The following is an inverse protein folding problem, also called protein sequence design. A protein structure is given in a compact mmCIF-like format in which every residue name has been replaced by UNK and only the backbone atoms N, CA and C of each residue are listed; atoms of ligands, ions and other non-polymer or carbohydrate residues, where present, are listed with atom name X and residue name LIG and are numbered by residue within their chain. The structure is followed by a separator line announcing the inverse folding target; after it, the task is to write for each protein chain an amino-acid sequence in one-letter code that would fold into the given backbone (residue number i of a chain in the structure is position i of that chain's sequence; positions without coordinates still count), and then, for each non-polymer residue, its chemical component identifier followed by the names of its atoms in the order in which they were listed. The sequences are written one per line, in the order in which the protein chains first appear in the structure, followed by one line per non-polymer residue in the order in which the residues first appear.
data_IF_297469784829
#
_entry.id   IF_297469784829
#
_cell.length_a   1.000
_cell.length_b   1.000
_cell.length_c   1.000
_cell.angle_alpha   90.00
_cell.angle_beta   90.00
_cell.angle_gamma   90.00
#
_symmetry.space_group_name_H-M   'P 1'
#
loop_
_entity.id
_entity.type
_entity.pdbx_description
1 polymer ?
#
# COMPACT_ATOMS: atom_id res chain seq x y z
N UNK A 1 14.57 60.26 13.97
CA UNK A 1 15.93 60.05 13.10
C UNK A 1 16.24 58.68 13.51
N UNK A 2 16.69 57.67 12.66
CA UNK A 2 17.12 57.41 11.29
C UNK A 2 16.27 56.16 10.28
N UNK A 3 16.50 56.56 8.95
CA UNK A 3 15.84 55.24 7.95
C UNK A 3 16.74 55.00 7.23
N UNK A 4 16.98 53.76 7.77
CA UNK A 4 18.36 52.72 7.58
C UNK A 4 17.88 52.12 6.03
N UNK A 5 18.80 52.78 5.28
CA UNK A 5 18.54 52.83 3.93
C UNK A 5 19.58 51.29 3.51
N UNK A 6 18.77 49.91 3.24
CA UNK A 6 19.41 49.09 2.55
C UNK A 6 19.99 49.04 1.57
N UNK A 7 21.07 49.16 0.94
CA UNK A 7 21.92 49.41 -0.16
C UNK A 7 22.37 47.87 -0.74
N UNK A 8 21.19 47.32 -1.58
CA UNK A 8 21.41 46.25 -2.18
C UNK A 8 22.82 46.44 -3.10
N UNK A 9 23.81 45.83 -2.78
CA UNK A 9 24.97 45.98 -4.07
C UNK A 9 24.27 44.55 -4.74
N UNK A 10 24.13 45.24 -5.92
CA UNK A 10 23.81 44.27 -7.24
C UNK A 10 25.78 44.03 -7.63
N UNK A 11 26.26 42.73 -6.76
CA UNK A 11 26.98 42.29 -7.98
C UNK A 11 26.66 42.16 -9.11
N UNK A 12 26.91 42.46 -10.26
CA UNK A 12 26.89 41.97 -11.61
C UNK A 12 28.37 41.66 -11.58
N UNK A 13 28.42 40.24 -11.78
CA UNK A 13 29.25 38.96 -12.35
C UNK A 13 29.35 38.89 -13.61
N UNK A 14 29.92 39.63 -14.36
CA UNK A 14 30.11 39.79 -15.93
C UNK A 14 30.79 38.87 -16.11
N UNK A 15 29.85 37.24 -16.54
CA UNK A 15 30.63 36.49 -17.19
C UNK A 15 30.99 37.18 -18.54
N UNK A 16 32.41 37.31 -18.65
CA UNK A 16 32.94 37.48 -19.84
C UNK A 16 33.65 35.68 -20.11
N UNK A 17 32.70 34.90 -20.79
CA UNK A 17 32.47 33.82 -21.11
C UNK A 17 31.53 33.78 -22.58
N UNK A 18 31.95 33.82 -23.67
CA UNK A 18 30.95 33.47 -25.04
C UNK A 18 30.32 32.59 -24.67
N UNK A 19 29.60 32.42 -24.29
CA UNK A 19 27.93 31.03 -24.20
C UNK A 19 27.87 30.60 -25.96
N UNK A 20 28.67 31.38 -26.90
CA UNK A 20 28.46 30.78 -27.94
C UNK A 20 29.16 29.58 -28.46
N UNK A 21 30.39 29.12 -27.66
CA UNK A 21 31.11 27.79 -27.66
C UNK A 21 30.81 26.39 -27.32
N UNK A 22 29.26 26.20 -26.34
CA UNK A 22 29.12 25.70 -26.14
C UNK A 22 27.72 24.86 -27.11
N UNK A 23 27.57 25.51 -28.14
CA UNK A 23 26.86 25.05 -29.47
C UNK A 23 27.31 25.33 -31.02
N UNK A 24 28.76 25.96 -30.46
CA UNK A 24 29.49 25.92 -31.53
C UNK A 24 29.92 24.86 -33.15
N UNK A 25 29.15 23.62 -32.26
CA UNK A 25 28.55 22.37 -33.48
C UNK A 25 27.14 22.66 -34.51
N UNK A 26 27.34 23.70 -35.24
CA UNK A 26 25.91 23.10 -36.16
C UNK A 26 25.12 22.42 -35.24
N UNK A 27 23.92 22.37 -34.93
CA UNK A 27 22.79 21.17 -34.44
C UNK A 27 23.12 19.71 -35.45
N UNK A 28 23.72 18.49 -35.48
CA UNK A 28 23.23 17.60 -36.46
C UNK A 28 21.68 17.82 -36.91
N UNK A 29 21.68 18.06 -38.30
CA UNK A 29 20.33 18.19 -38.77
C UNK A 29 20.03 16.82 -38.77
N UNK A 30 19.48 16.23 -37.60
CA UNK A 30 18.80 14.81 -37.44
C UNK A 30 17.77 14.81 -38.56
N UNK A 31 17.21 13.80 -39.69
CA UNK A 31 16.36 13.76 -40.41
C UNK A 31 14.87 13.56 -39.63
N UNK A 32 13.89 14.03 -39.15
CA UNK A 32 12.89 13.79 -38.63
C UNK A 32 11.55 12.63 -39.48
N UNK A 33 11.67 11.75 -39.29
CA UNK A 33 10.43 10.84 -39.80
C UNK A 33 8.98 10.65 -38.78
N UNK A 34 7.94 10.86 -39.38
CA UNK A 34 6.72 10.24 -38.63
C UNK A 34 6.37 8.77 -39.21
N UNK A 35 5.94 8.01 -37.97
CA UNK A 35 5.51 6.62 -37.96
C UNK A 35 4.68 6.40 -37.49
N UNK A 36 3.13 5.54 -37.92
CA UNK A 36 2.25 5.34 -37.74
C UNK A 36 2.87 4.44 -36.30
N UNK A 37 1.69 4.56 -34.90
CA UNK A 37 2.49 4.12 -34.16
C UNK A 37 1.63 2.48 -34.18
N UNK A 38 2.17 1.62 -33.49
CA UNK A 38 1.98 -0.05 -33.55
C UNK A 38 0.30 0.09 -33.41
N UNK A 39 -0.49 -0.18 -34.29
CA UNK A 39 -1.71 -0.20 -33.54
C UNK A 39 -2.10 -1.68 -34.94
N UNK A 40 -1.95 -2.71 -35.32
CA UNK A 40 -1.97 -3.66 -36.52
C UNK A 40 -3.10 -2.65 -37.46
N UNK A 41 -3.00 -1.32 -37.85
CA UNK A 41 -3.62 -1.19 -39.18
C UNK A 41 -2.60 -1.90 -40.38
N UNK A 42 -3.48 -1.62 -41.34
CA UNK A 42 -1.84 -1.69 -42.61
C UNK A 42 -0.85 -0.86 -42.78
N UNK A 43 -1.16 0.52 -42.08
CA UNK A 43 -0.15 1.59 -42.27
C UNK A 43 0.95 1.21 -40.93
N UNK A 44 0.60 0.74 -39.71
CA UNK A 44 1.19 -0.06 -38.83
C UNK A 44 2.97 0.06 -39.50
N UNK A 45 3.82 0.82 -38.81
CA UNK A 45 5.20 0.91 -39.00
C UNK A 45 5.54 1.93 -40.42
N UNK A 46 4.74 1.90 -40.81
CA UNK A 46 5.01 2.71 -41.76
C UNK A 46 5.02 4.44 -41.81
N UNK A 47 6.25 4.99 -42.68
CA UNK A 47 7.02 5.99 -42.68
C UNK A 47 6.79 6.94 -42.65
N UNK A 48 6.41 8.30 -42.81
CA UNK A 48 6.01 9.27 -43.45
C UNK A 48 6.98 10.56 -43.35
N UNK A 49 6.90 11.79 -44.19
CA UNK A 49 7.51 12.44 -44.50
C UNK A 49 7.28 13.63 -43.34
N UNK A 50 6.00 13.85 -43.24
CA UNK A 50 5.41 14.99 -42.86
C UNK A 50 4.16 14.57 -41.06
N UNK A 51 4.02 15.33 -40.18
CA UNK A 51 2.83 14.99 -39.51
C UNK A 51 1.29 14.86 -39.72
N UNK A 52 1.06 14.07 -39.29
CA UNK A 52 -0.61 13.13 -39.86
C UNK A 52 -1.11 12.23 -39.11
N UNK A 53 -2.32 12.23 -39.67
CA UNK A 53 -2.97 11.26 -38.75
C UNK A 53 -3.46 9.67 -39.92
N UNK A 54 -2.75 8.87 -39.27
CA UNK A 54 -3.53 7.63 -39.98
C UNK A 54 -4.79 7.67 -40.56
N UNK A 55 -5.06 7.26 -41.89
CA UNK A 55 -6.38 7.15 -42.52
C UNK A 55 -7.20 6.15 -41.90
N UNK A 56 -6.56 5.01 -41.24
CA UNK A 56 -7.21 3.67 -40.84
C UNK A 56 -7.03 3.60 -39.60
N UNK A 57 -6.39 3.70 -38.60
CA UNK A 57 -6.32 3.62 -37.14
C UNK A 57 -7.02 4.79 -36.32
N UNK A 58 -6.89 6.00 -36.92
CA UNK A 58 -7.14 7.81 -37.23
C UNK A 58 -6.40 8.53 -35.86
N UNK A 59 -4.94 7.58 -35.66
CA UNK A 59 -3.76 7.92 -34.49
C UNK A 59 -2.65 8.65 -35.06
N UNK A 60 -2.45 10.39 -34.27
CA UNK A 60 -1.33 10.39 -35.02
C UNK A 60 0.14 10.15 -35.08
N UNK A 61 0.76 10.34 -36.22
CA UNK A 61 2.16 9.24 -36.46
C UNK A 61 2.80 10.12 -35.24
N UNK A 62 3.66 9.70 -34.58
CA UNK A 62 4.81 9.26 -33.83
C UNK A 62 5.64 9.79 -34.59
N UNK A 63 6.84 11.04 -33.82
CA UNK A 63 8.00 11.49 -34.40
C UNK A 63 9.59 10.70 -34.07
N UNK A 64 10.05 9.94 -34.98
CA UNK A 64 11.10 9.80 -35.08
C UNK A 64 12.56 9.89 -35.75
N UNK A 65 13.54 10.17 -35.15
CA UNK A 65 14.91 10.88 -35.33
C UNK A 65 15.62 9.48 -36.22
N UNK A 66 16.13 9.65 -37.52
CA UNK A 66 16.40 8.78 -38.23
C UNK A 66 18.17 9.03 -37.39
N UNK A 67 18.36 7.39 -37.33
CA UNK A 67 19.68 7.11 -36.67
C UNK A 67 19.42 7.40 -34.46
N UNK A 68 18.15 7.90 -34.13
CA UNK A 68 17.57 7.67 -33.05
C UNK A 68 16.78 6.57 -32.84
N UNK A 69 16.88 5.72 -34.06
CA UNK A 69 15.46 4.43 -33.33
C UNK A 69 15.75 4.08 -32.10
N UNK A 70 14.40 3.78 -31.48
CA UNK A 70 13.85 3.62 -30.17
C UNK A 70 14.79 2.13 -30.25
N UNK A 71 15.73 2.00 -29.18
CA UNK A 71 16.33 0.71 -28.83
C UNK A 71 15.63 -0.13 -28.72
N UNK A 72 14.98 -1.42 -29.03
CA UNK A 72 14.11 -1.92 -28.76
C UNK A 72 14.34 -2.55 -26.58
N UNK A 73 12.71 -1.93 -26.41
CA UNK A 73 12.61 -2.37 -24.71
C UNK A 73 13.32 -3.76 -24.48
N UNK A 74 13.49 -4.66 -25.56
CA UNK A 74 13.60 -6.09 -25.13
C UNK A 74 15.45 -6.01 -25.11
N UNK A 75 15.91 -4.78 -24.63
CA UNK A 75 17.60 -4.38 -24.68
C UNK A 75 17.84 -4.62 -22.89
N UNK A 76 16.55 -4.51 -22.09
CA UNK A 76 17.07 -4.40 -20.89
C UNK A 76 16.47 -5.49 -20.27
N UNK A 77 17.26 -6.16 -19.40
CA UNK A 77 16.56 -7.39 -18.81
C UNK A 77 15.85 -7.22 -17.58
N UNK A 78 14.43 -7.86 -17.73
CA UNK A 78 13.34 -7.50 -17.22
C UNK A 78 13.87 -8.30 -15.77
N UNK A 79 13.80 -8.04 -14.61
CA UNK A 79 13.69 -8.51 -13.55
C UNK A 79 12.28 -9.35 -13.41
N UNK A 80 12.21 -10.03 -12.36
CA UNK A 80 11.72 -11.23 -12.60
C UNK A 80 10.76 -10.84 -11.14
N UNK A 81 9.86 -11.11 -10.63
CA UNK A 81 9.18 -11.32 -9.53
C UNK A 81 8.13 -12.09 -9.50
N UNK A 82 8.51 -13.05 -8.55
CA UNK A 82 8.00 -14.36 -7.98
C UNK A 82 6.83 -13.76 -6.99
N UNK A 83 5.00 -13.92 -7.27
CA UNK A 83 3.96 -13.85 -6.67
C UNK A 83 3.63 -15.23 -5.89
N UNK A 84 3.74 -15.22 -4.43
CA UNK A 84 3.39 -16.47 -3.58
C UNK A 84 1.92 -16.74 -4.00
N UNK A 85 1.55 -17.67 -3.77
CA UNK A 85 0.07 -18.24 -4.44
C UNK A 85 -0.03 -19.51 -3.13
N UNK A 86 -1.12 -19.16 -2.36
CA UNK A 86 -1.62 -20.44 -1.53
C UNK A 86 -3.38 -20.22 -1.11
N UNK A 87 -3.88 -21.06 -0.78
CA UNK A 87 -5.24 -21.20 -0.25
C UNK A 87 -5.53 -20.17 0.64
N UNK A 88 -6.44 -19.24 0.55
CA UNK A 88 -6.66 -17.81 1.01
C UNK A 88 -5.86 -17.15 0.98
N UNK A 89 -5.07 -16.86 0.32
CA UNK A 89 -4.37 -15.59 0.28
C UNK A 89 -5.24 -14.24 -0.30
N UNK A 90 -5.17 -13.43 0.33
CA UNK A 90 -5.97 -12.13 0.37
C UNK A 90 -5.74 -11.72 -1.77
N UNK A 91 -7.34 -11.57 -2.01
CA UNK A 91 -6.80 -11.19 -4.00
C UNK A 91 -6.30 -9.94 -3.87
N UNK A 92 -6.37 -8.58 -3.19
CA UNK A 92 -6.14 -7.63 -3.53
C UNK A 92 -4.22 -7.51 -3.02
N UNK A 93 -3.92 -8.30 -2.07
CA UNK A 93 -2.80 -8.38 -1.82
C UNK A 93 -1.88 -9.27 -2.78
N UNK A 94 -2.39 -9.89 -3.77
CA UNK A 94 -1.44 -10.77 -4.90
C UNK A 94 -1.90 -9.68 -6.33
N UNK A 95 -3.06 -9.10 -6.63
CA UNK A 95 -3.30 -8.24 -7.68
C UNK A 95 -3.21 -7.05 -7.83
N UNK A 96 -2.86 -6.55 -6.62
CA UNK A 96 -2.63 -4.94 -6.67
C UNK A 96 -1.01 -4.61 -6.80
N UNK A 97 -0.20 -5.72 -5.99
CA UNK A 97 1.31 -5.40 -6.47
C UNK A 97 1.90 -6.05 -8.21
N UNK A 98 0.88 -6.91 -8.52
CA UNK A 98 1.17 -7.81 -9.69
C UNK A 98 0.48 -6.56 -10.69
N UNK A 99 -0.60 -5.81 -10.83
CA UNK A 99 -0.81 -4.91 -11.57
C UNK A 99 0.16 -3.51 -11.83
N UNK A 100 0.65 -3.39 -10.70
CA UNK A 100 1.48 -2.43 -10.45
C UNK A 100 2.89 -2.87 -11.26
N UNK A 101 3.95 -4.22 -10.93
CA UNK A 101 4.51 -4.62 -11.63
C UNK A 101 4.50 -5.26 -13.10
N UNK A 102 3.23 -4.90 -13.70
CA UNK A 102 3.26 -5.26 -15.37
C UNK A 102 2.99 -4.05 -15.41
N UNK A 103 2.45 -2.87 -15.24
CA UNK A 103 2.81 -1.81 -15.64
C UNK A 103 4.04 -1.27 -15.84
N UNK A 104 4.97 -1.87 -14.82
CA UNK A 104 6.69 -1.24 -14.82
C UNK A 104 6.84 -2.49 -15.66
N UNK A 105 6.57 -3.16 -16.12
CA UNK A 105 7.03 -4.29 -17.33
C UNK A 105 8.29 -5.52 -16.36
N UNK A 106 8.05 -5.70 -15.50
CA UNK A 106 8.59 -6.87 -14.73
C UNK A 106 7.98 -8.08 -15.62
N UNK A 107 8.82 -9.11 -15.43
CA UNK A 107 8.24 -10.69 -15.52
C UNK A 107 7.89 -11.14 -14.73
N UNK A 108 6.55 -11.07 -14.68
CA UNK A 108 6.22 -11.41 -13.27
C UNK A 108 5.53 -13.22 -13.62
N UNK A 109 5.80 -14.22 -12.49
CA UNK A 109 5.66 -15.29 -12.11
C UNK A 109 4.74 -15.72 -10.67
N UNK A 110 4.07 -16.47 -11.45
CA UNK A 110 3.28 -17.14 -9.68
C UNK A 110 4.09 -18.31 -9.53
N UNK A 111 4.14 -18.60 -8.38
CA UNK A 111 4.63 -19.76 -7.28
C UNK A 111 4.01 -20.22 -6.34
N UNK A 112 3.84 -21.86 -6.23
CA UNK A 112 2.86 -22.16 -5.06
C UNK A 112 3.64 -23.50 -4.94
N UNK A 113 3.43 -24.03 -3.59
CA UNK A 113 3.63 -25.65 -3.21
C UNK A 113 3.61 -26.39 -4.16
N UNK A 114 2.50 -26.37 -5.22
CA UNK A 114 2.54 -27.50 -6.07
C UNK A 114 1.88 -27.00 -7.16
N UNK A 115 1.47 -27.91 -7.94
CA UNK A 115 0.74 -27.27 -9.19
C UNK A 115 -0.66 -26.98 -9.35
N UNK A 116 -1.56 -27.31 -8.48
CA UNK A 116 -2.67 -27.31 -8.21
C UNK A 116 -3.12 -25.76 -7.79
N UNK A 117 -4.11 -25.00 -9.27
CA UNK A 117 -4.87 -23.77 -8.79
C UNK A 117 -4.99 -23.42 -6.79
N UNK A 118 -4.50 -21.99 -6.68
CA UNK A 118 -4.73 -21.67 -5.40
C UNK A 118 -6.03 -20.82 -5.60
N UNK A 119 -6.98 -21.01 -4.43
CA UNK A 119 -7.97 -19.87 -4.41
C UNK A 119 -7.68 -19.03 -3.46
N UNK A 120 -7.50 -17.63 -4.23
CA UNK A 120 -7.30 -16.92 -3.89
C UNK A 120 -8.62 -15.89 -3.60
N UNK A 121 -8.90 -14.51 -2.11
CA UNK A 121 -10.01 -14.60 -1.86
C UNK A 121 -10.99 -15.21 -1.94
N UNK A 122 -12.05 -15.39 -2.16
CA UNK A 122 -13.43 -15.70 -2.12
C UNK A 122 -13.82 -16.81 -3.18
N UNK A 123 -13.56 -16.19 -4.39
CA UNK A 123 -13.58 -16.36 -5.43
C UNK A 123 -12.99 -16.74 -7.00
N UNK A 124 -11.55 -16.62 -6.79
CA UNK A 124 -10.75 -16.61 -7.96
C UNK A 124 -9.76 -17.75 -7.81
N UNK A 125 -9.64 -18.60 -8.61
CA UNK A 125 -8.76 -19.60 -8.59
C UNK A 125 -7.21 -19.29 -9.18
N UNK A 126 -6.15 -19.51 -9.52
CA UNK A 126 -5.52 -19.12 -9.90
C UNK A 126 -3.84 -19.88 -9.91
N UNK A 127 -3.80 -20.52 -11.20
CA UNK A 127 -2.80 -22.30 -11.14
C UNK A 127 -1.31 -21.26 -11.42
N UNK A 128 -0.10 -21.90 -10.45
CA UNK A 128 0.71 -21.00 -10.66
C UNK A 128 1.67 -21.47 -11.67
N UNK A 129 2.78 -20.90 -12.00
CA UNK A 129 3.35 -21.30 -13.23
C UNK A 129 4.67 -22.16 -12.66
N UNK A 130 5.34 -22.29 -11.36
CA UNK A 130 6.05 -22.65 -10.79
C UNK A 130 5.52 -23.25 -9.38
N UNK A 131 6.19 -24.15 -8.98
CA UNK A 131 6.41 -24.70 -7.99
C UNK A 131 7.87 -24.25 -6.83
N UNK A 132 7.52 -24.23 -5.89
CA UNK A 132 8.43 -23.98 -4.79
C UNK A 132 10.02 -24.72 -5.13
N UNK A 133 10.06 -26.30 -5.60
CA UNK A 133 11.13 -26.50 -6.14
C UNK A 133 11.58 -26.36 -7.77
N UNK A 134 10.38 -25.65 -8.11
CA UNK A 134 10.98 -25.72 -10.16
C UNK A 134 11.44 -23.66 -10.21
N UNK A 135 11.05 -23.43 -9.30
CA UNK A 135 11.32 -21.73 -9.42
C UNK A 135 13.27 -21.34 -9.55
N UNK A 136 13.06 -20.77 -10.89
CA UNK A 136 14.89 -20.71 -10.94
C UNK A 136 15.11 -19.63 -10.47
N UNK A 137 15.98 -18.72 -10.23
CA UNK A 137 16.06 -17.31 -9.05
C UNK A 137 15.53 -16.48 -9.59
N UNK A 138 15.43 -15.36 -8.92
CA UNK A 138 14.86 -14.38 -9.52
C UNK A 138 15.11 -13.08 -8.28
N UNK A 139 14.38 -11.85 -8.99
CA UNK A 139 15.08 -10.84 -8.50
C UNK A 139 14.27 -10.01 -7.10
N UNK A 140 13.01 -10.31 -7.16
CA UNK A 140 11.76 -10.30 -6.28
C UNK A 140 10.81 -11.26 -5.69
N UNK A 141 10.96 -12.11 -4.36
CA UNK A 141 9.75 -12.80 -3.93
C UNK A 141 8.77 -11.96 -3.48
N UNK A 142 7.39 -11.80 -3.64
CA UNK A 142 6.48 -11.06 -2.72
C UNK A 142 5.61 -12.16 -2.52
N UNK A 143 4.92 -12.00 -0.86
CA UNK A 143 4.03 -12.67 -0.18
C UNK A 143 3.41 -12.26 0.09
N UNK A 144 1.92 -12.54 -0.07
CA UNK A 144 0.76 -11.76 0.25
C UNK A 144 0.40 -11.93 2.06
N UNK A 145 -0.34 -11.38 2.28
CA UNK A 145 -1.51 -11.52 3.10
C UNK A 145 -2.26 -13.05 2.91
N UNK A 146 -3.07 -12.93 3.89
CA UNK A 146 -4.62 -14.25 4.14
C UNK A 146 -4.00 -15.57 4.70
N UNK A 147 -4.73 -16.41 4.87
CA UNK A 147 -4.30 -17.96 5.46
C UNK A 147 -3.68 -17.67 7.16
N UNK A 148 -3.82 -19.04 7.58
CA UNK A 148 -3.25 -18.79 8.98
C UNK A 148 -1.49 -18.15 8.84
N UNK A 149 -1.10 -17.23 8.64
CA UNK A 149 -0.29 -16.89 8.51
C UNK A 149 0.46 -17.04 10.10
N UNK A 150 -0.25 -16.99 11.12
CA UNK A 150 0.42 -15.96 12.07
C UNK A 150 1.09 -17.16 13.02
N UNK A 151 1.35 -18.35 12.89
CA UNK A 151 1.64 -19.75 13.98
C UNK A 151 1.73 -21.00 13.43
N UNK A 152 2.61 -21.04 12.41
CA UNK A 152 3.03 -22.62 11.90
C UNK A 152 4.36 -22.24 11.56
N UNK A 153 5.14 -22.39 12.18
CA UNK A 153 7.16 -22.36 11.52
C UNK A 153 7.30 -23.73 10.83
N UNK A 154 6.59 -24.18 10.77
CA UNK A 154 6.66 -25.76 9.52
C UNK A 154 5.80 -25.71 8.12
N UNK A 155 5.41 -24.37 7.97
CA UNK A 155 4.64 -23.95 6.26
C UNK A 155 5.47 -24.13 6.01
N UNK A 156 5.47 -24.66 4.29
CA UNK A 156 6.35 -25.21 3.83
C UNK A 156 6.69 -23.91 2.77
N UNK A 157 5.83 -22.56 2.99
CA UNK A 157 6.22 -21.30 2.72
C UNK A 157 7.29 -20.66 3.47
N UNK A 158 7.43 -21.04 4.41
CA UNK A 158 8.54 -20.58 5.58
C UNK A 158 9.44 -21.10 5.12
N UNK A 159 9.50 -22.46 4.80
CA UNK A 159 10.58 -23.49 4.88
C UNK A 159 11.37 -22.96 3.80
N UNK A 160 10.48 -23.08 2.56
CA UNK A 160 10.83 -22.29 1.22
C UNK A 160 11.80 -20.96 1.40
N UNK A 161 10.81 -20.08 2.25
CA UNK A 161 11.70 -18.87 1.94
C UNK A 161 13.22 -18.29 2.35
N UNK A 162 13.47 -19.39 3.47
CA UNK A 162 14.37 -19.75 4.31
C UNK A 162 15.71 -20.23 3.64
N UNK A 163 15.37 -20.64 2.67
CA UNK A 163 16.18 -20.80 1.12
C UNK A 163 16.50 -20.34 0.02
N UNK A 164 15.50 -19.32 0.23
CA UNK A 164 15.66 -18.32 -1.22
C UNK A 164 15.92 -17.02 -0.79
N UNK A 165 16.22 -16.78 0.50
CA UNK A 165 16.52 -15.31 0.98
C UNK A 165 17.98 -14.52 0.93
N UNK A 166 19.12 -16.08 0.53
CA UNK A 166 20.49 -15.46 0.33
C UNK A 166 20.45 -15.12 -1.25
N UNK A 167 19.60 -15.49 -1.76
CA UNK A 167 19.63 -15.50 -3.62
C UNK A 167 18.34 -14.51 -4.43
N UNK A 168 17.78 -13.69 -3.33
CA UNK A 168 16.46 -13.01 -4.27
C UNK A 168 17.12 -11.36 -3.20
N UNK A 169 16.85 -10.26 -4.35
CA UNK A 169 17.75 -9.14 -3.78
C UNK A 169 16.06 -8.77 -2.94
N UNK A 170 15.29 -8.73 -3.73
CA UNK A 170 14.38 -7.94 -2.66
C UNK A 170 12.80 -8.90 -1.79
N UNK A 171 12.60 -9.37 -0.98
CA UNK A 171 11.66 -10.47 0.04
C UNK A 171 10.56 -9.46 0.08
N UNK A 172 9.36 -9.38 -0.45
CA UNK A 172 8.22 -8.31 -0.22
C UNK A 172 7.43 -9.17 0.44
N UNK A 173 6.48 -8.29 1.39
CA UNK A 173 5.72 -8.83 2.12
C UNK A 173 4.33 -7.68 1.90
N UNK A 174 3.26 -8.44 1.79
CA UNK A 174 1.73 -7.29 2.19
C UNK A 174 0.90 -8.07 3.16
N UNK A 175 0.32 -7.49 4.01
CA UNK A 175 -0.58 -7.16 5.00
C UNK A 175 -0.01 -8.69 6.23
N UNK A 176 -0.49 -9.97 6.45
CA UNK A 176 -0.18 -10.70 7.23
C UNK A 176 0.85 -11.43 6.48
N UNK A 177 1.14 -11.16 4.80
CA UNK A 177 2.43 -11.90 4.84
C UNK A 177 3.98 -11.52 5.33
N UNK A 178 3.28 -10.36 6.51
CA UNK A 178 5.24 -10.56 7.07
C UNK A 178 5.12 -11.65 8.19
N UNK A 179 4.21 -11.81 8.25
CA UNK A 179 4.42 -13.24 9.36
C UNK A 179 5.26 -14.67 8.39
N UNK A 180 5.09 -14.88 7.52
CA UNK A 180 5.95 -15.43 6.85
C UNK A 180 7.35 -15.50 6.72
N UNK A 181 7.77 -14.21 6.54
CA UNK A 181 8.90 -13.56 6.32
C UNK A 181 9.70 -13.59 8.31
N UNK A 182 8.57 -13.42 9.27
CA UNK A 182 9.41 -13.31 10.35
C UNK A 182 9.30 -14.49 11.18
N UNK A 183 8.36 -15.45 10.44
CA UNK A 183 8.80 -17.12 10.75
C UNK A 183 10.13 -17.64 10.20
N UNK A 184 10.18 -17.10 8.81
CA UNK A 184 11.72 -17.37 8.11
C UNK A 184 12.99 -17.02 8.52
N UNK A 185 12.59 -15.53 9.79
CA UNK A 185 14.12 -15.37 10.43
C UNK A 185 14.46 -14.09 9.34
N UNK A 186 13.72 -13.34 9.03
CA UNK A 186 14.02 -12.80 7.80
C UNK A 186 13.74 -11.36 8.10
N UNK A 187 13.18 -10.84 8.87
CA UNK A 187 12.52 -9.69 9.55
C UNK A 187 13.45 -9.35 10.86
N UNK A 188 14.12 -10.56 11.53
CA UNK A 188 15.13 -10.39 12.19
C UNK A 188 15.92 -9.01 12.57
N UNK A 189 16.14 -8.30 13.57
CA UNK A 189 17.11 -6.78 13.26
C UNK A 189 16.35 -6.00 12.28
N UNK A 190 15.17 -6.22 11.42
CA UNK A 190 14.90 -5.27 10.32
C UNK A 190 13.49 -4.56 10.76
N UNK A 191 13.37 -3.35 10.08
CA UNK A 191 12.25 -2.41 10.82
C UNK A 191 11.21 -3.39 9.70
N UNK A 192 10.00 -3.32 10.27
CA UNK A 192 8.43 -4.19 9.25
C UNK A 192 7.63 -3.51 10.24
N UNK A 193 6.27 -3.35 9.16
CA UNK A 193 5.03 -3.93 9.36
C UNK A 193 4.01 -4.96 8.84
N UNK A 194 2.62 -4.42 9.36
CA UNK A 194 1.25 -5.68 8.92
C UNK A 194 0.13 -4.96 9.11
N UNK A 195 -0.54 -5.67 8.69
CA UNK A 195 -2.03 -5.15 8.86
C UNK A 195 -2.13 -4.73 10.19
N UNK A 196 -2.91 -3.12 10.24
CA UNK A 196 -3.00 -2.57 11.38
C UNK A 196 -3.78 -3.36 12.40
N UNK A 197 -4.48 -4.39 12.55
CA UNK A 197 -5.56 -5.23 13.61
C UNK A 197 -3.77 -6.08 14.41
N UNK A 198 -2.96 -6.70 13.23
CA UNK A 198 -2.08 -7.58 13.43
C UNK A 198 -0.71 -7.13 14.09
N UNK A 199 -0.39 -5.64 14.02
CA UNK A 199 0.61 -4.84 14.86
C UNK A 199 1.17 -6.21 16.26
N UNK A 200 -0.50 -6.05 16.97
CA UNK A 200 0.30 -6.16 18.28
C UNK A 200 1.11 -7.48 18.33
N UNK A 201 0.34 -8.86 17.45
CA UNK A 201 0.82 -10.20 17.40
C UNK A 201 1.52 -10.15 16.77
N UNK A 202 2.39 -8.82 15.79
CA UNK A 202 3.77 -9.18 15.32
C UNK A 202 4.88 -8.96 15.89
N UNK A 203 4.60 -7.84 17.30
CA UNK A 203 5.50 -7.44 18.24
C UNK A 203 5.36 -8.55 19.22
N UNK A 204 4.32 -9.46 19.74
CA UNK A 204 4.48 -10.51 20.50
C UNK A 204 5.63 -11.45 19.76
N UNK A 205 4.90 -11.95 18.61
CA UNK A 205 6.00 -12.99 18.13
C UNK A 205 7.70 -12.75 17.84
N UNK A 206 7.60 -11.43 17.41
CA UNK A 206 9.41 -11.20 16.90
C UNK A 206 9.80 -10.31 17.35
N UNK A 207 10.07 -10.33 18.73
CA UNK A 207 10.75 -9.84 19.31
C UNK A 207 12.00 -9.04 18.68
N UNK A 208 12.84 -9.14 17.76
CA UNK A 208 13.88 -8.85 17.48
C UNK A 208 13.55 -7.80 16.26
N UNK A 209 12.47 -7.83 15.89
CA UNK A 209 12.09 -6.98 14.73
C UNK A 209 11.80 -5.72 15.12
N UNK A 210 12.18 -4.46 14.73
CA UNK A 210 11.42 -3.16 15.02
C UNK A 210 9.95 -2.53 14.21
N UNK A 211 9.02 -3.18 14.88
CA UNK A 211 7.48 -2.98 14.72
C UNK A 211 7.63 -2.01 14.67
N UNK A 212 7.17 -0.98 13.10
CA UNK A 212 6.56 0.48 12.41
C UNK A 212 4.88 -0.14 12.79
N UNK A 213 4.33 1.01 13.59
CA UNK A 213 2.97 0.68 13.51
C UNK A 213 2.26 1.95 12.89
N UNK A 214 3.08 2.72 12.14
CA UNK A 214 2.25 4.14 11.54
C UNK A 214 2.64 4.23 10.30
N UNK A 215 2.65 3.38 9.03
CA UNK A 215 3.63 3.31 8.09
C UNK A 215 2.83 2.39 7.12
N UNK A 216 2.64 2.90 5.80
CA UNK A 216 2.28 2.09 4.95
C UNK A 216 2.83 1.12 4.65
N UNK A 217 4.70 1.44 4.44
CA UNK A 217 5.52 0.38 4.07
C UNK A 217 6.88 0.41 5.19
N UNK A 218 7.35 -0.82 5.82
CA UNK A 218 8.35 -0.44 5.86
C UNK A 218 9.85 -1.23 4.57
N UNK A 219 10.60 -0.28 4.34
CA UNK A 219 11.64 -0.92 3.83
C UNK A 219 12.64 -0.44 3.90
N UNK A 220 14.07 -1.74 3.96
CA UNK A 220 15.86 -1.03 4.10
C UNK A 220 16.58 -1.67 2.83
N UNK A 221 15.49 -1.67 1.65
CA UNK A 221 16.30 -2.35 0.63
C UNK A 221 16.27 -3.63 0.09
N UNK A 222 16.57 -4.32 1.04
CA UNK A 222 15.71 -6.03 0.94
C UNK A 222 14.72 -6.62 1.29
N UNK A 223 14.65 -5.79 2.45
CA UNK A 223 12.94 -6.16 3.42
C UNK A 223 12.13 -5.24 2.55
N UNK A 224 10.98 -5.70 2.49
CA UNK A 224 9.86 -4.49 2.08
C UNK A 224 8.54 -5.12 3.09
N UNK A 225 7.97 -4.77 3.78
CA UNK A 225 7.16 -5.21 4.59
C UNK A 225 5.68 -4.08 3.96
N UNK A 226 4.31 -4.37 3.52
CA UNK A 226 3.45 -3.15 3.56
C UNK A 226 2.54 -4.01 4.89
N UNK A 227 1.41 -2.52 5.21
CA UNK A 227 0.38 -2.84 5.34
C UNK A 227 -0.71 -3.10 4.68
N UNK A 228 -1.68 -3.75 5.11
CA UNK A 228 -2.60 -4.65 4.00
C UNK A 228 -3.12 -3.60 2.62
N UNK A 229 -3.60 -4.43 1.94
CA UNK A 229 -4.81 -3.80 1.04
C UNK A 229 -3.81 -2.77 0.03
N UNK A 230 -4.37 -1.78 -0.20
CA UNK A 230 -3.79 -0.76 -1.05
C UNK A 230 -2.58 -0.19 -0.48
N UNK A 231 -2.35 -0.49 0.86
CA UNK A 231 -0.43 -0.11 0.86
C UNK A 231 0.55 -1.20 0.53
N UNK A 232 0.34 -2.33 -0.24
CA UNK A 232 0.69 -3.05 -1.21
C UNK A 232 0.75 -2.04 -2.45
N UNK A 233 0.08 -1.82 -3.13
CA UNK A 233 -0.21 -1.25 -4.07
C UNK A 233 0.74 0.40 -4.21
N UNK A 234 1.17 0.87 -2.95
CA UNK A 234 2.05 1.91 -2.13
C UNK A 234 3.50 1.18 -2.25
N UNK A 235 3.53 0.10 -1.74
CA UNK A 235 4.80 -0.56 -1.93
C UNK A 235 5.55 -1.16 -3.10
N UNK A 236 4.78 -1.47 -3.50
CA UNK A 236 5.38 -1.70 -4.96
C UNK A 236 5.67 -0.95 -6.10
N UNK A 237 5.43 0.47 -5.42
CA UNK A 237 6.03 1.65 -6.05
C UNK A 237 6.97 1.76 -6.08
N UNK A 238 7.70 1.54 -4.67
CA UNK A 238 8.86 1.81 -3.90
C UNK A 238 9.91 0.78 -4.49
N UNK A 239 9.31 -0.72 -4.76
CA UNK A 239 9.74 -1.84 -5.71
C UNK A 239 10.20 -1.40 -7.07
N UNK A 240 9.61 -0.61 -7.56
CA UNK A 240 9.26 -0.08 -8.94
C UNK A 240 10.88 1.03 -9.13
N UNK A 241 10.79 2.07 -8.04
CA UNK A 241 11.55 3.20 -7.60
C UNK A 241 13.04 2.02 -7.57
N UNK A 242 13.09 1.31 -6.77
CA UNK A 242 14.85 0.68 -6.41
C UNK A 242 14.91 0.25 -7.66
N UNK A 243 14.24 -0.49 -8.66
CA UNK A 243 14.98 -1.27 -9.74
C UNK A 243 15.09 -0.11 -10.81
N UNK A 244 13.82 0.45 -11.14
CA UNK A 244 13.94 1.57 -11.87
C UNK A 244 13.67 2.70 -12.18
N UNK A 245 14.28 3.82 -11.09
CA UNK A 245 14.17 4.83 -10.86
C UNK A 245 12.73 5.32 -10.62
N UNK A 246 12.81 6.47 -9.63
CA UNK A 246 11.52 7.02 -9.26
C UNK A 246 10.29 8.04 -10.10
N UNK A 247 11.25 8.10 -11.46
CA UNK A 247 10.64 9.05 -12.48
C UNK A 247 9.70 7.99 -13.02
N UNK A 248 10.02 6.72 -13.26
CA UNK A 248 9.31 5.66 -14.09
C UNK A 248 8.14 5.46 -12.39
N UNK A 249 8.39 5.19 -11.54
CA UNK A 249 7.42 4.58 -10.91
C UNK A 249 6.23 5.80 -10.52
N UNK A 250 6.39 6.79 -10.22
CA UNK A 250 5.57 7.74 -10.73
C UNK A 250 4.93 8.20 -11.82
N UNK A 251 5.82 7.89 -13.01
CA UNK A 251 4.73 7.80 -14.63
C UNK A 251 3.84 7.04 -14.36
N UNK A 252 4.56 5.30 -13.61
CA UNK A 252 3.73 4.08 -13.82
C UNK A 252 2.17 4.64 -12.94
N UNK A 253 2.47 5.32 -11.80
CA UNK A 253 1.17 5.52 -10.96
C UNK A 253 0.60 6.20 -11.42
N UNK A 254 1.47 7.60 -12.30
CA UNK A 254 -0.03 8.84 -13.20
C UNK A 254 -0.74 7.46 -14.31
N UNK A 255 0.01 7.11 -15.02
CA UNK A 255 -0.60 5.78 -16.12
C UNK A 255 -1.82 5.62 -15.71
N UNK A 256 -1.78 4.69 -14.14
CA UNK A 256 -2.82 3.87 -13.19
C UNK A 256 -3.49 4.91 -12.91
N UNK A 257 -3.42 6.13 -13.15
CA UNK A 257 -4.27 7.22 -13.09
C UNK A 257 -4.63 6.88 -10.79
N UNK A 258 -3.85 6.45 -10.39
CA UNK A 258 -2.83 6.45 -8.91
C UNK A 258 -2.60 6.86 -8.10
N UNK A 259 -2.91 8.08 -7.57
CA UNK A 259 -2.42 9.20 -6.51
C UNK A 259 -1.27 9.03 -5.76
N UNK A 260 -0.32 8.18 -5.95
CA UNK A 260 1.16 7.87 -5.25
C UNK A 260 1.01 8.80 -4.90
N UNK A 261 1.87 8.53 -3.40
CA UNK A 261 2.58 9.94 -2.61
C UNK A 261 3.39 8.94 -2.17
N UNK A 262 4.64 9.56 -1.96
CA UNK A 262 5.92 8.62 -1.25
C UNK A 262 5.87 9.05 0.01
N UNK A 263 4.64 10.26 0.41
CA UNK A 263 4.89 9.89 2.00
C UNK A 263 4.40 8.68 2.38
N UNK A 264 5.02 7.99 3.54
CA UNK A 264 4.61 7.03 4.45
C UNK A 264 3.75 6.84 5.43
N UNK A 265 3.01 8.34 5.39
CA UNK A 265 1.84 8.69 6.13
C UNK A 265 0.63 7.35 6.13
N UNK A 266 0.39 6.47 7.16
CA UNK A 266 -0.36 5.12 6.63
C UNK A 266 -1.62 5.62 7.23
N UNK A 267 -3.08 5.93 6.91
CA UNK A 267 -4.06 6.64 6.43
C UNK A 267 -4.63 6.20 8.25
N UNK A 268 -4.81 4.98 7.96
CA UNK A 268 -5.31 3.83 8.74
C UNK A 268 -4.87 4.19 10.36
N UNK A 269 -3.65 3.70 10.91
CA UNK A 269 -3.14 3.92 12.01
C UNK A 269 -3.11 5.37 12.71
N UNK A 270 -3.46 6.42 11.70
CA UNK A 270 -3.51 7.69 12.18
C UNK A 270 -5.03 8.23 12.60
N UNK A 271 -5.90 7.34 12.10
CA UNK A 271 -7.47 7.85 12.34
C UNK A 271 -7.67 7.48 13.81
N UNK A 272 -8.59 8.37 14.50
CA UNK A 272 -9.48 8.13 15.43
C UNK A 272 -9.45 6.86 16.26
N UNK A 273 -9.77 5.76 15.04
CA UNK A 273 -10.60 4.53 14.99
C UNK A 273 -9.57 3.22 15.44
N UNK A 274 -8.98 3.73 15.50
CA UNK A 274 -7.78 2.63 15.99
C UNK A 274 -8.24 1.36 16.91
N UNK A 275 -8.64 2.16 18.08
CA UNK A 275 -9.30 1.40 19.31
C UNK A 275 -10.50 1.25 19.14
N UNK A 276 -11.87 2.03 18.58
CA UNK A 276 -13.27 1.40 18.69
C UNK A 276 -13.24 0.47 17.30
N UNK A 277 -12.30 0.02 16.04
CA UNK A 277 -12.36 -1.18 14.83
C UNK A 277 -12.72 -2.38 15.73
N UNK A 278 -11.95 -3.15 17.06
CA UNK A 278 -12.56 -4.29 17.39
C UNK A 278 -13.57 -4.10 18.21
N UNK A 279 -14.17 -3.02 18.82
CA UNK A 279 -15.44 -2.75 19.06
C UNK A 279 -16.54 -2.94 18.48
N UNK A 280 -15.70 -2.38 17.33
CA UNK A 280 -16.85 -1.87 16.05
C UNK A 280 -17.54 -3.27 15.17
N UNK A 281 -16.76 -3.81 14.91
CA UNK A 281 -16.88 -5.37 14.66
C UNK A 281 -17.20 -6.29 15.95
N UNK A 282 -17.48 -6.17 16.90
CA UNK A 282 -18.36 -6.82 18.08
C UNK A 282 -19.64 -6.03 18.11
N UNK A 283 -19.74 -4.97 17.71
CA UNK A 283 -21.10 -4.11 17.79
C UNK A 283 -21.56 -4.62 16.39
N UNK A 284 -20.83 -5.13 15.38
CA UNK A 284 -21.44 -5.36 14.05
C UNK A 284 -22.04 -6.93 14.60
N UNK A 285 -21.33 -7.56 15.07
CA UNK A 285 -22.16 -9.19 15.37
C UNK A 285 -23.95 -9.09 15.82
N UNK A 286 -24.10 -7.55 16.87
CA UNK A 286 -25.26 -7.21 16.82
C UNK A 286 -25.93 -6.48 15.84
N UNK A 287 -25.70 -6.13 15.10
CA UNK A 287 -26.11 -5.55 13.84
C UNK A 287 -26.57 -6.16 12.52
N UNK A 288 -28.10 -5.88 12.34
CA UNK A 288 -28.72 -6.27 11.22
C UNK A 288 -28.01 -5.26 10.05
N UNK A 289 -27.98 -4.10 10.47
CA UNK A 289 -27.14 -3.10 9.16
C UNK A 289 -26.13 -2.88 9.77
N UNK A 290 -25.11 -2.46 8.88
CA UNK A 290 -24.00 -1.20 8.88
C UNK A 290 -24.89 0.02 8.53
N UNK A 291 -24.51 1.11 9.01
CA UNK A 291 -25.49 2.51 8.17
C UNK A 291 -24.61 3.27 8.04
N UNK A 292 -23.38 3.04 9.02
CA UNK A 292 -22.98 4.80 8.36
C UNK A 292 -21.23 4.34 9.33
N UNK A 293 -19.97 4.87 8.10
CA UNK A 293 -19.02 4.90 8.73
C UNK A 293 -18.16 5.99 8.32
N UNK A 294 -17.30 7.14 9.25
CA UNK A 294 -16.47 8.09 8.78
C UNK A 294 -16.09 8.57 9.40
N UNK A 295 -14.92 9.09 9.08
CA UNK A 295 -14.30 9.90 10.36
C UNK A 295 -12.89 10.58 9.64
N UNK A 296 -11.84 11.04 10.13
CA UNK A 296 -10.01 11.36 9.69
C UNK A 296 -9.70 11.19 11.23
N UNK A 297 -8.62 11.52 11.46
CA UNK A 297 -7.27 11.60 12.65
C UNK A 297 -7.62 11.67 13.75
N UNK A 298 -8.88 12.88 13.79
CA UNK A 298 -9.29 13.61 14.76
C UNK A 298 -10.48 12.92 15.45
N UNK A 299 -11.52 12.44 14.96
CA UNK A 299 -12.64 11.81 15.22
C UNK A 299 -13.13 10.76 14.23
N UNK A 300 -14.15 9.43 14.48
CA UNK A 300 -14.73 8.66 14.03
C UNK A 300 -15.77 8.05 14.60
N UNK A 301 -16.63 7.42 13.66
CA UNK A 301 -17.93 7.47 13.88
C UNK A 301 -18.57 5.88 13.05
N UNK A 302 -18.94 5.13 13.46
CA UNK A 302 -19.52 4.34 13.71
C UNK A 302 -21.08 3.87 13.70
N UNK A 303 -21.80 3.58 12.76
CA UNK A 303 -23.39 3.36 13.32
C UNK A 303 -23.95 2.27 12.74
N UNK A 304 -24.93 1.48 13.53
CA UNK A 304 -25.22 0.47 13.35
C UNK A 304 -26.53 0.12 14.06
N UNK A 305 -27.53 -0.91 12.90
CA UNK A 305 -28.70 -0.87 13.55
C UNK A 305 -28.93 -2.43 14.16
N UNK A 306 -29.13 -2.48 15.24
CA UNK A 306 -29.16 -3.79 15.92
C UNK A 306 -30.50 -4.34 15.46
N UNK A 307 -29.77 -5.69 15.55
CA UNK A 307 -31.33 -6.98 15.48
C UNK A 307 -32.35 -6.73 16.54
N UNK A 308 -33.74 -6.56 16.01
CA UNK A 308 -34.79 -6.56 17.05
C UNK A 308 -35.01 -7.21 18.20
N UNK A 309 -34.07 -8.43 18.66
CA UNK A 309 -34.03 -9.29 20.11
C UNK A 309 -32.69 -9.32 20.69
N UNK A 310 -31.45 -8.00 20.66
CA UNK A 310 -30.97 -7.65 21.36
C UNK A 310 -31.54 -7.25 22.60
N UNK A 311 -31.16 -8.16 23.53
CA UNK A 311 -31.17 -7.62 25.01
C UNK A 311 -30.14 -6.36 25.16
N UNK A 312 -30.24 -5.13 25.33
CA UNK A 312 -30.06 -4.07 26.01
C UNK A 312 -29.09 -4.25 26.83
N UNK A 313 -29.80 -4.48 27.66
CA UNK A 313 -28.90 -4.06 28.94
C UNK A 313 -27.68 -5.10 29.21
N UNK A 314 -27.69 -6.26 28.41
CA UNK A 314 -26.80 -7.47 28.64
C UNK A 314 -25.05 -6.63 27.41
N UNK A 315 -26.12 -5.90 26.30
CA UNK A 315 -25.06 -5.70 24.90
C UNK A 315 -24.64 -4.55 25.74
N UNK A 316 -25.08 -3.62 26.53
CA UNK A 316 -23.98 -2.47 27.23
C UNK A 316 -23.25 -3.11 28.39
N UNK A 317 -23.44 -4.18 29.01
CA UNK A 317 -22.42 -4.64 29.83
C UNK A 317 -21.31 -5.24 29.03
N UNK A 318 -21.50 -5.72 28.16
CA UNK A 318 -20.63 -6.36 27.44
C UNK A 318 -19.56 -5.22 26.99
N UNK A 319 -20.19 -4.44 26.49
CA UNK A 319 -19.47 -3.10 25.84
C UNK A 319 -18.87 -2.28 26.49
N UNK A 320 -19.38 -2.14 28.19
CA UNK A 320 -18.99 -1.55 29.27
C UNK A 320 -17.37 -2.68 30.15
N UNK A 321 -17.23 -3.67 29.21
CA UNK A 321 -16.49 -4.72 29.51
C UNK A 321 -15.36 -4.11 28.86
N UNK A 322 -15.48 -3.68 27.27
CA UNK A 322 -14.52 -3.78 26.43
C UNK A 322 -13.82 -2.74 26.50
N UNK A 323 -15.06 -1.28 26.99
CA UNK A 323 -14.06 -0.02 27.39
C UNK A 323 -13.12 -0.23 28.68
N UNK A 324 -13.34 -0.58 29.33
CA UNK A 324 -12.58 -1.21 30.68
C UNK A 324 -10.91 -1.55 30.57
N UNK A 325 -10.91 -2.59 28.85
CA UNK A 325 -9.65 -3.34 28.05
C UNK A 325 -9.04 -1.76 27.75
N UNK A 326 -9.35 -0.43 27.83
CA UNK A 326 -8.57 0.38 26.92
C UNK A 326 -7.37 0.91 28.07
N UNK A 327 -6.20 1.43 27.44
CA UNK A 327 -5.13 1.99 27.97
C UNK A 327 -5.48 2.82 29.07
N UNK A 328 -5.30 3.23 30.37
CA UNK A 328 -5.46 4.35 31.41
C UNK A 328 -6.75 4.77 31.06
N UNK A 329 -8.05 3.50 31.29
CA UNK A 329 -9.21 4.51 30.99
C UNK A 329 -9.86 4.53 31.83
N UNK A 330 -10.40 6.02 32.51
CA UNK A 330 -11.81 6.76 33.27
C UNK A 330 -12.93 6.66 32.93
N UNK A 331 -13.59 6.19 33.47
CA UNK A 331 -15.50 6.63 33.10
C UNK A 331 -15.99 8.12 33.38
N UNK A 332 -16.57 8.77 32.40
CA UNK A 332 -16.97 10.08 32.06
C UNK A 332 -18.56 9.75 32.50
N UNK A 333 -19.40 9.03 32.02
CA UNK A 333 -20.83 8.95 32.33
C UNK A 333 -20.97 7.41 32.00
N UNK A 334 -22.23 6.44 32.87
CA UNK A 334 -22.22 5.27 32.51
C UNK A 334 -24.00 5.36 32.86
N UNK A 335 -24.89 5.06 31.40
CA UNK A 335 -26.06 5.16 31.55
C UNK A 335 -26.75 3.89 30.52
N UNK A 336 -28.00 3.94 30.76
CA UNK A 336 -28.72 2.87 30.27
C UNK A 336 -28.53 2.48 28.66
N UNK A 337 -28.41 3.78 27.87
CA UNK A 337 -28.07 4.00 26.46
C UNK A 337 -26.90 5.04 26.01
N UNK A 338 -26.08 5.37 27.12
CA UNK A 338 -24.97 5.73 26.75
C UNK A 338 -23.71 5.26 27.68
N UNK A 339 -22.51 4.84 27.22
CA UNK A 339 -21.32 4.37 27.85
C UNK A 339 -20.16 5.84 27.24
N UNK A 340 -19.67 6.55 28.37
CA UNK A 340 -18.86 7.51 27.33
C UNK A 340 -17.04 7.53 28.39
N UNK A 341 -16.27 7.22 27.94
CA UNK A 341 -14.93 7.55 28.97
C UNK A 341 -13.87 8.48 28.18
N UNK A 342 -12.89 8.55 29.08
CA UNK A 342 -11.50 8.54 28.23
C UNK A 342 -10.45 7.82 28.37
N UNK A 343 -9.65 7.56 27.34
CA UNK A 343 -8.44 6.98 27.59
C UNK A 343 -6.84 7.14 26.98
N UNK A 344 -5.89 6.66 27.16
CA UNK A 344 -4.72 7.18 26.74
C UNK A 344 -4.10 5.99 25.45
N UNK A 345 -4.03 6.63 24.04
CA UNK A 345 -3.33 6.46 22.96
C UNK A 345 -2.26 6.60 23.00
N UNK A 346 -0.83 5.57 22.80
CA UNK A 346 0.45 5.51 22.75
C UNK A 346 0.60 6.65 21.76
N UNK A 347 0.42 6.91 20.82
CA UNK A 347 0.46 7.16 19.32
C UNK A 347 -0.44 8.89 19.37
N UNK A 348 -1.61 9.03 19.94
CA UNK A 348 -2.52 9.75 19.36
C UNK A 348 -2.96 10.86 21.09
N UNK A 349 -2.13 10.69 21.99
CA UNK A 349 -2.57 11.05 23.26
C UNK A 349 -3.76 11.07 23.65
N UNK A 350 -4.37 11.50 24.62
CA UNK A 350 -5.50 11.11 24.91
C UNK A 350 -6.95 11.46 24.29
N UNK A 351 -7.92 10.04 24.40
CA UNK A 351 -8.74 9.85 23.36
C UNK A 351 -10.56 9.90 24.31
N UNK A 352 -11.08 9.94 23.82
CA UNK A 352 -12.77 9.81 24.30
C UNK A 352 -13.32 8.96 22.94
N UNK A 353 -13.95 8.39 24.00
CA UNK A 353 -14.94 7.39 23.42
C UNK A 353 -16.48 7.36 24.09
N UNK A 354 -17.16 6.91 22.86
CA UNK A 354 -18.95 6.83 23.32
C UNK A 354 -19.44 6.14 22.62
N UNK A 355 -20.42 5.53 23.18
CA UNK A 355 -21.41 4.37 22.75
C UNK A 355 -22.41 5.21 22.85
N UNK A 356 -23.42 5.10 22.02
CA UNK A 356 -25.05 5.68 22.43
C UNK A 356 -25.83 5.53 21.80
N UNK A 357 -26.97 4.84 22.19
CA UNK A 357 -28.39 3.91 21.65
C UNK A 357 -29.16 4.98 21.53
N UNK A 358 -29.68 4.63 20.33
CA UNK A 358 -30.87 5.61 19.70
C UNK A 358 -32.32 4.32 19.62
N UNK A 359 -33.04 4.42 20.60
CA UNK A 359 -34.52 3.76 19.84
C UNK A 359 -35.02 4.17 18.31
N UNK A 360 -35.30 3.08 17.61
CA UNK A 360 -35.85 3.47 16.44
C UNK A 360 -36.96 2.85 16.03
N UNK A 361 -38.10 2.90 16.21
CA UNK A 361 -39.48 2.13 15.69
C UNK A 361 -39.20 0.41 16.63
N UNK A 362 -38.93 0.84 17.60
CA UNK A 362 -38.16 -0.78 18.70
C UNK A 362 -37.44 -1.63 17.69
N UNK A 363 -36.02 -0.59 17.11
CA UNK A 363 -34.62 -1.56 16.91
C UNK A 363 -34.06 0.00 17.67
N UNK A 364 -32.70 -0.50 17.98
CA UNK A 364 -32.18 0.20 18.37
C UNK A 364 -30.63 0.68 17.14
N UNK A 365 -30.25 1.79 17.19
CA UNK A 365 -29.45 2.54 16.52
C UNK A 365 -28.16 2.55 17.51
N UNK A 366 -27.32 1.57 17.83
CA UNK A 366 -25.83 2.23 18.03
C UNK A 366 -24.81 3.04 17.65
N UNK A 367 -24.77 4.28 18.09
CA UNK A 367 -23.37 4.79 17.80
C UNK A 367 -22.06 4.80 18.61
N UNK A 368 -21.12 4.24 17.86
CA UNK A 368 -19.93 4.32 18.53
C UNK A 368 -18.82 4.95 18.15
N UNK A 369 -18.07 5.99 18.59
CA UNK A 369 -17.35 7.46 18.03
C UNK A 369 -16.35 7.19 19.29
N UNK A 370 -15.37 7.37 18.55
CA UNK A 370 -14.06 8.17 18.99
C UNK A 370 -13.61 9.51 18.52
N UNK A 371 -12.71 10.31 19.79
CA UNK A 371 -12.32 11.67 18.98
C UNK A 371 -11.34 11.70 20.38
N UNK A 372 -10.08 12.53 19.51
CA UNK A 372 -8.94 13.28 20.54
C UNK A 372 -9.39 13.89 21.47
N UNK A 373 -8.83 14.30 22.32
CA UNK A 373 -9.13 15.07 23.14
C UNK A 373 -8.00 15.89 23.69
N UNK A 374 -7.27 17.05 22.92
CA UNK A 374 -6.46 17.88 22.58
C UNK A 374 -5.09 17.62 23.00
N UNK A 375 -3.83 17.31 21.76
CA UNK A 375 -2.87 17.80 22.09
C UNK A 375 -2.05 17.40 20.89
N UNK A 376 -1.94 18.06 19.48
CA UNK A 376 -1.07 17.66 18.94
C UNK A 376 -0.50 18.47 18.08
N UNK A 377 0.63 19.10 18.98
CA UNK A 377 1.45 20.54 17.82
C UNK A 377 2.44 19.47 17.41
N UNK A 378 2.52 20.10 15.80
CA UNK A 378 3.20 19.01 14.96
C UNK A 378 4.54 19.74 14.86
#
# INVERSE_FOLDING_TARGET
MKKALLVLTMITLTFQGNGQDLFASSPQKYTVKYVCPPCGCTQDGEHFDAPGICSECNMAYTTQLKGMENKPRTSMSRRTAAIVLFNGADIMDVTGPMSVFEHAGFNIITVAKDEKPKQIGMYMKLAPDHTFESLPDVDIIMVPGGGPAESNQDNDIVNWLRTRDARTDTMFSVCSGAFFLGLAGILDGNEATTFASLIPNLRAQFPKVKVLDNVKYANNGHVITSSGLSSGIDASFEVVAKYYGLGLAQDIANRMEYPWKRRNDYARSQLADNYIITMGNLVRRFATKYHYSDGDMNAWEFKYLLWKGVEIDGFMGLMEAEFQKLPNFDWESKQKDLLEGVYEHPNLGKGKIVLKLRNVDGIYEASLSAKRVENYSF
#
